data_IF_728386700473
#
_entry.id   IF_728386700473
#
_cell.length_a   1.000
_cell.length_b   1.000
_cell.length_c   1.000
_cell.angle_alpha   90.00
_cell.angle_beta   90.00
_cell.angle_gamma   90.00
#
_symmetry.space_group_name_H-M   'P 1'
#
loop_
_entity.id
_entity.type
_entity.pdbx_description
1 polymer ?
#
# COMPACT_ATOMS: atom_id res chain seq x y z
N UNK A 1 -26.12 -21.66 14.39
CA UNK A 1 -25.38 -19.83 14.70
C UNK A 1 -27.01 -19.17 14.80
N UNK A 2 -26.68 -17.94 15.52
CA UNK A 2 -27.57 -17.07 15.92
C UNK A 2 -27.81 -16.40 14.55
N UNK A 3 -28.96 -16.08 13.80
CA UNK A 3 -29.28 -15.55 12.87
C UNK A 3 -28.60 -14.01 13.44
N UNK A 4 -29.12 -13.50 14.64
CA UNK A 4 -28.71 -12.34 14.92
C UNK A 4 -27.23 -11.95 14.75
N UNK A 5 -26.08 -12.87 15.02
CA UNK A 5 -24.30 -12.70 14.81
C UNK A 5 -24.41 -13.11 13.40
N UNK A 6 -24.99 -13.58 12.38
CA UNK A 6 -24.93 -13.37 10.94
C UNK A 6 -25.58 -12.12 10.35
N UNK A 7 -26.83 -11.44 11.31
CA UNK A 7 -26.84 -10.27 10.88
C UNK A 7 -25.80 -9.16 10.79
N UNK A 8 -25.29 -9.02 11.83
CA UNK A 8 -24.07 -7.94 12.36
C UNK A 8 -23.11 -8.29 12.04
N UNK A 9 -22.46 -9.82 11.46
CA UNK A 9 -21.70 -9.73 10.26
C UNK A 9 -22.02 -9.16 9.13
N UNK A 10 -22.90 -9.56 8.64
CA UNK A 10 -23.37 -8.73 7.20
C UNK A 10 -22.88 -7.57 7.03
N UNK A 11 -23.74 -6.88 8.18
CA UNK A 11 -24.27 -5.18 8.39
C UNK A 11 -22.73 -4.76 8.98
N UNK A 12 -22.09 -4.95 9.26
CA UNK A 12 -20.44 -4.71 9.89
C UNK A 12 -19.62 -5.18 7.78
N UNK A 13 -19.71 -6.21 7.52
CA UNK A 13 -18.94 -6.24 6.39
C UNK A 13 -19.66 -5.12 5.45
N UNK A 14 -20.71 -4.83 5.19
CA UNK A 14 -21.64 -4.02 4.41
C UNK A 14 -21.24 -2.30 4.79
N UNK A 15 -21.15 -2.24 5.89
CA UNK A 15 -20.37 -0.80 6.55
C UNK A 15 -19.31 -0.82 6.15
N UNK A 16 -18.16 -1.96 6.60
CA UNK A 16 -16.88 -1.85 6.06
C UNK A 16 -16.29 -1.80 4.54
N UNK A 17 -17.49 -2.18 3.92
CA UNK A 17 -17.46 -2.08 2.59
C UNK A 17 -17.66 -0.60 1.72
N UNK A 18 -18.81 0.05 2.57
CA UNK A 18 -19.44 1.04 2.27
C UNK A 18 -18.06 2.24 2.87
N UNK A 19 -17.84 2.60 3.82
CA UNK A 19 -16.87 3.04 4.53
C UNK A 19 -15.59 3.10 3.75
N UNK A 20 -14.75 2.04 3.17
CA UNK A 20 -13.81 1.42 2.02
C UNK A 20 -14.22 2.15 0.92
N UNK A 21 -15.21 2.27 0.63
CA UNK A 21 -15.73 3.07 -1.02
C UNK A 21 -15.65 4.27 -0.91
N UNK A 22 -16.31 4.88 0.59
CA UNK A 22 -15.95 6.33 0.70
C UNK A 22 -14.94 7.01 1.30
N UNK A 23 -14.29 6.07 1.57
CA UNK A 23 -12.53 6.92 1.49
C UNK A 23 -11.61 6.58 0.19
N UNK A 24 -12.31 5.45 -0.42
CA UNK A 24 -12.25 5.63 -1.68
C UNK A 24 -12.84 6.65 -3.28
N UNK A 25 -13.54 7.20 -2.71
CA UNK A 25 -14.70 8.44 -3.14
C UNK A 25 -14.09 9.68 -2.69
N UNK A 26 -13.84 9.86 -1.80
CA UNK A 26 -13.38 11.09 -1.01
C UNK A 26 -12.24 11.91 -1.94
N UNK A 27 -11.94 11.06 -2.75
CA UNK A 27 -10.29 11.71 -3.61
C UNK A 27 -10.51 12.12 -5.11
N UNK A 28 -12.04 12.33 -5.03
CA UNK A 28 -12.80 12.48 -6.83
C UNK A 28 -13.59 14.01 -6.62
N UNK A 29 -14.04 14.66 -5.74
CA UNK A 29 -15.15 16.22 -5.35
C UNK A 29 -14.05 16.68 -4.75
N UNK A 30 -13.46 17.84 -5.26
CA UNK A 30 -13.42 19.47 -4.65
C UNK A 30 -12.47 19.71 -5.92
N UNK A 31 -12.98 20.54 -7.02
CA UNK A 31 -13.74 21.73 -7.00
C UNK A 31 -14.25 21.55 -8.43
N UNK A 32 -15.88 21.90 -8.76
CA UNK A 32 -16.30 21.96 -9.95
C UNK A 32 -17.21 23.57 -9.21
N UNK A 33 -17.18 24.77 -10.24
CA UNK A 33 -18.01 25.53 -10.39
C UNK A 33 -17.60 26.97 -10.55
N UNK A 34 -16.96 27.53 -12.05
CA UNK A 34 -17.76 28.34 -12.34
C UNK A 34 -17.31 28.64 -14.29
N UNK A 35 -18.53 29.15 -14.88
CA UNK A 35 -18.72 29.28 -16.44
C UNK A 35 -17.71 30.46 -16.60
N UNK A 36 -17.16 30.65 -17.88
CA UNK A 36 -17.67 31.18 -18.97
C UNK A 36 -16.89 31.28 -20.02
N UNK A 37 -17.43 31.48 -21.05
CA UNK A 37 -16.57 31.60 -22.90
C UNK A 37 -16.28 33.19 -23.00
N UNK A 38 -15.02 32.70 -23.51
CA UNK A 38 -14.71 33.64 -25.28
C UNK A 38 -13.27 34.43 -25.41
N UNK A 39 -13.46 33.93 -26.84
CA UNK A 39 -11.80 34.17 -27.31
C UNK A 39 -11.29 35.44 -27.26
N UNK A 40 -9.97 36.16 -27.53
CA UNK A 40 -8.91 36.41 -28.94
C UNK A 40 -7.48 36.60 -28.43
N UNK A 41 -6.73 36.83 -29.21
CA UNK A 41 -5.75 37.25 -29.69
C UNK A 41 -4.23 37.50 -28.75
N UNK A 42 -3.09 37.29 -29.37
CA UNK A 42 -1.83 38.35 -29.29
C UNK A 42 -0.90 37.82 -28.40
N UNK A 43 0.69 37.62 -28.48
CA UNK A 43 1.03 36.86 -27.75
C UNK A 43 2.31 37.95 -27.38
N UNK A 44 3.02 37.72 -25.84
CA UNK A 44 3.98 38.89 -25.68
C UNK A 44 4.79 38.10 -24.19
N UNK A 45 5.76 37.57 -24.11
CA UNK A 45 7.09 37.23 -23.17
C UNK A 45 6.26 35.86 -22.14
N UNK A 46 6.80 35.37 -22.12
CA UNK A 46 7.32 33.70 -21.31
C UNK A 46 8.03 34.21 -20.15
N UNK A 47 7.42 34.81 -19.47
CA UNK A 47 7.79 34.37 -17.75
C UNK A 47 7.80 32.59 -17.15
N UNK A 48 8.15 32.29 -16.87
CA UNK A 48 8.06 30.69 -16.74
C UNK A 48 7.12 30.45 -15.01
N UNK A 49 6.03 30.93 -15.82
CA UNK A 49 5.07 30.86 -14.26
C UNK A 49 4.93 29.06 -13.63
N UNK A 50 5.57 28.52 -12.60
CA UNK A 50 5.38 27.65 -12.30
C UNK A 50 4.35 26.67 -12.33
N UNK A 51 5.05 25.84 -13.56
CA UNK A 51 3.94 24.54 -13.16
C UNK A 51 3.45 23.68 -12.38
N UNK A 52 2.09 23.67 -11.49
CA UNK A 52 1.57 23.22 -10.39
C UNK A 52 1.63 21.93 -10.99
N UNK A 53 2.80 21.08 -10.47
CA UNK A 53 3.02 19.29 -10.56
C UNK A 53 1.24 18.75 -11.05
N UNK A 54 1.48 18.65 -11.96
CA UNK A 54 -0.09 17.80 -12.63
C UNK A 54 -0.29 16.69 -11.86
N UNK A 55 -1.16 16.14 -11.79
CA UNK A 55 -1.37 15.51 -10.86
C UNK A 55 -1.26 14.09 -11.54
N UNK A 56 -0.27 13.23 -11.14
CA UNK A 56 0.32 12.21 -11.88
C UNK A 56 -0.25 11.00 -11.67
N UNK A 57 -1.36 10.54 -12.41
CA UNK A 57 -1.97 9.65 -12.18
C UNK A 57 -0.61 8.50 -12.16
N UNK A 58 -0.74 8.10 -10.91
CA UNK A 58 0.04 7.18 -9.86
C UNK A 58 -0.10 6.04 -10.75
N UNK A 59 0.77 5.65 -12.03
CA UNK A 59 0.29 4.46 -12.37
C UNK A 59 1.24 3.07 -10.95
N UNK A 60 0.69 2.39 -10.70
CA UNK A 60 0.29 1.31 -9.53
C UNK A 60 1.23 0.61 -10.60
N UNK A 61 2.41 -0.02 -10.19
CA UNK A 61 3.15 -1.43 -10.84
C UNK A 61 2.75 -2.52 -10.17
N UNK A 62 1.92 -2.45 -8.86
CA UNK A 62 1.72 -3.46 -7.96
C UNK A 62 0.52 -3.62 -7.25
N UNK A 63 -0.48 -4.33 -6.62
CA UNK A 63 -1.29 -3.92 -5.47
C UNK A 63 -0.80 -4.14 -4.03
N UNK A 64 0.67 -5.11 -3.95
CA UNK A 64 0.70 -5.25 -2.47
C UNK A 64 2.36 -5.02 -2.70
N UNK A 65 2.61 -4.37 -1.24
CA UNK A 65 4.09 -4.43 -0.88
C UNK A 65 3.96 -5.01 0.23
N UNK A 66 5.16 -6.33 0.19
CA UNK A 66 5.14 -6.67 1.77
C UNK A 66 6.40 -5.83 2.33
N UNK A 67 6.30 -6.13 3.61
CA UNK A 67 7.81 -5.69 4.53
C UNK A 67 7.37 -6.74 5.25
N UNK A 68 8.88 -7.33 5.32
CA UNK A 68 8.60 -9.01 6.10
C UNK A 68 9.60 -9.09 6.41
N UNK A 69 10.13 -9.62 7.67
CA UNK A 69 11.37 -10.40 8.05
C UNK A 69 11.36 -11.78 7.42
N UNK A 70 12.50 -11.91 6.37
CA UNK A 70 12.26 -13.32 5.63
C UNK A 70 12.44 -14.45 6.51
N UNK A 71 13.38 -14.31 7.40
CA UNK A 71 13.39 -15.35 8.22
C UNK A 71 12.54 -16.21 8.89
N UNK A 72 11.74 -15.17 9.16
CA UNK A 72 10.51 -15.18 10.40
C UNK A 72 9.52 -16.32 9.40
N UNK A 73 8.97 -15.75 7.91
CA UNK A 73 7.82 -16.15 7.62
C UNK A 73 7.37 -16.45 6.20
N UNK A 74 9.00 -16.07 5.78
CA UNK A 74 9.16 -16.26 4.47
C UNK A 74 8.57 -17.63 3.10
N UNK A 75 9.10 -18.87 4.54
CA UNK A 75 8.64 -20.49 3.61
C UNK A 75 7.03 -21.05 4.12
N UNK A 76 6.72 -20.00 5.16
CA UNK A 76 5.02 -20.55 5.38
C UNK A 76 4.00 -19.54 5.70
N UNK A 77 4.23 -18.58 6.52
CA UNK A 77 2.85 -17.78 5.98
C UNK A 77 2.78 -16.60 5.35
N UNK A 78 3.81 -16.66 4.65
CA UNK A 78 3.90 -15.22 3.30
C UNK A 78 3.58 -16.65 2.28
N UNK A 79 4.10 -17.78 1.90
CA UNK A 79 4.18 -19.17 0.70
C UNK A 79 2.22 -18.96 0.69
N UNK A 80 1.42 -19.35 1.66
CA UNK A 80 0.19 -19.14 1.68
C UNK A 80 -0.57 -17.87 1.04
N UNK A 81 0.02 -16.62 1.40
CA UNK A 81 -1.05 -15.32 1.10
C UNK A 81 -0.22 -15.67 -0.33
N UNK A 82 0.98 -15.54 -0.61
CA UNK A 82 1.38 -15.18 -2.30
C UNK A 82 0.26 -15.94 -3.25
N UNK A 83 0.34 -17.22 -2.66
CA UNK A 83 -0.77 -18.46 -3.23
C UNK A 83 -2.46 -17.29 -3.27
N UNK A 84 -2.97 -17.14 -2.51
CA UNK A 84 -3.99 -17.03 -2.28
C UNK A 84 -4.19 -15.70 -3.18
N UNK A 85 -3.15 -14.51 -3.39
CA UNK A 85 -3.12 -13.31 -4.00
C UNK A 85 -3.18 -13.53 -5.08
N UNK A 86 -2.21 -14.57 -5.94
CA UNK A 86 -2.02 -15.45 -7.18
C UNK A 86 -3.40 -16.00 -8.01
N UNK A 87 -4.20 -16.38 -6.93
CA UNK A 87 -5.59 -16.94 -7.50
C UNK A 87 -6.40 -16.07 -7.16
N UNK A 88 -6.21 -14.66 -6.91
CA UNK A 88 -7.27 -13.60 -6.82
C UNK A 88 -6.76 -12.63 -7.97
N UNK A 89 -5.88 -12.80 -9.03
CA UNK A 89 -5.13 -12.23 -9.73
C UNK A 89 -4.55 -11.14 -9.13
N UNK A 90 -4.06 -10.80 -7.35
CA UNK A 90 -3.71 -9.66 -7.08
C UNK A 90 -1.69 -9.67 -7.29
N UNK A 91 -1.32 -8.80 -7.64
CA UNK A 91 -0.46 -8.41 -8.12
C UNK A 91 0.63 -8.09 -6.72
N UNK A 92 1.75 -8.84 -6.48
CA UNK A 92 2.54 -9.18 -5.30
C UNK A 92 4.10 -8.43 -5.75
N UNK A 93 4.56 -7.48 -5.00
CA UNK A 93 6.28 -7.12 -5.48
C UNK A 93 6.91 -8.47 -4.31
N UNK A 94 8.14 -9.10 -5.68
CA UNK A 94 8.69 -10.47 -5.34
C UNK A 94 10.37 -9.84 -5.05
N UNK A 95 10.13 -9.84 -3.86
CA UNK A 95 12.06 -9.20 -3.69
C UNK A 95 12.68 -10.75 -3.33
N UNK A 96 12.56 -11.86 -3.66
CA UNK A 96 12.88 -12.55 -4.03
C UNK A 96 14.18 -12.45 -5.02
N UNK A 97 15.45 -12.50 -4.51
CA UNK A 97 16.56 -12.42 -5.16
C UNK A 97 17.34 -10.93 -5.35
N UNK A 98 16.27 -10.06 -4.27
CA UNK A 98 17.01 -8.87 -3.97
C UNK A 98 18.21 -9.33 -3.07
N UNK A 99 19.14 -9.10 -3.41
CA UNK A 99 20.38 -9.15 -2.16
C UNK A 99 20.47 -8.14 -1.10
N UNK A 100 20.09 -8.20 0.18
CA UNK A 100 19.92 -7.62 1.36
C UNK A 100 21.50 -7.39 1.74
N UNK A 101 21.78 -6.19 1.29
CA UNK A 101 23.47 -5.35 1.85
C UNK A 101 22.78 -4.73 3.13
N UNK A 102 23.46 -3.32 3.32
CA UNK A 102 23.68 -2.33 4.14
C UNK A 102 22.42 -1.17 3.61
N UNK A 103 22.09 -1.01 2.63
CA UNK A 103 21.06 -0.17 2.35
C UNK A 103 20.14 -0.65 1.43
N UNK A 104 18.70 -0.06 1.58
CA UNK A 104 17.55 -0.26 0.95
C UNK A 104 17.94 -0.27 -0.63
N UNK A 105 17.71 -1.54 -1.47
CA UNK A 105 17.85 -1.47 -2.99
C UNK A 105 16.83 -0.35 -3.47
N UNK A 106 17.64 0.12 -4.88
CA UNK A 106 16.75 1.23 -5.51
C UNK A 106 15.10 0.40 -6.19
N UNK A 107 15.08 -0.99 -6.17
CA UNK A 107 14.37 -1.90 -6.67
C UNK A 107 13.35 -1.65 -5.56
N UNK A 108 13.58 -2.15 -4.48
CA UNK A 108 12.75 -1.94 -3.00
C UNK A 108 11.65 -0.11 -3.38
N UNK A 109 12.67 0.95 -3.04
CA UNK A 109 12.13 1.64 -3.37
C UNK A 109 11.08 2.38 -4.31
N UNK A 110 11.44 1.76 -5.55
CA UNK A 110 10.55 1.53 -6.52
C UNK A 110 9.03 0.71 -5.97
N UNK A 111 9.40 -0.81 -5.33
CA UNK A 111 8.47 -1.54 -5.43
C UNK A 111 7.40 -0.89 -4.07
N UNK A 112 7.87 -0.28 -3.03
CA UNK A 112 7.36 0.49 -2.13
C UNK A 112 6.06 1.70 -2.99
N UNK A 113 7.16 2.51 -3.61
CA UNK A 113 6.26 3.36 -4.49
C UNK A 113 4.91 3.28 -5.24
N UNK A 114 5.89 2.43 -5.68
CA UNK A 114 4.85 1.62 -6.81
C UNK A 114 3.83 0.19 -6.55
N UNK A 115 3.33 0.24 -5.23
CA UNK A 115 2.49 -0.36 -5.00
C UNK A 115 1.13 0.41 -4.05
N UNK A 116 -0.15 -0.50 -4.56
CA UNK A 116 -1.31 0.54 -3.63
C UNK A 116 -1.31 0.01 -2.24
N UNK A 117 -1.00 -1.03 -2.15
CA UNK A 117 -0.88 -1.51 -0.54
C UNK A 117 0.25 -1.84 0.04
N UNK A 118 0.54 -1.44 1.01
CA UNK A 118 1.92 -2.25 2.21
C UNK A 118 0.89 -3.16 3.05
N UNK A 119 1.84 -4.74 3.35
CA UNK A 119 1.66 -5.07 4.14
C UNK A 119 2.23 -5.27 5.10
N UNK A 120 2.50 -5.01 6.30
CA UNK A 120 3.63 -4.89 7.04
C UNK A 120 3.58 -6.15 8.34
N UNK A 121 4.41 -7.23 7.79
CA UNK A 121 4.69 -8.03 8.72
C UNK A 121 5.44 -8.53 10.08
N UNK A 122 4.39 -7.87 11.33
CA UNK A 122 5.26 -7.86 12.42
C UNK A 122 5.56 -9.19 12.71
N UNK A 123 7.06 -9.67 13.06
CA UNK A 123 7.85 -10.42 13.44
C UNK A 123 8.46 -10.74 15.12
N UNK A 124 8.89 -11.79 15.41
CA UNK A 124 10.10 -11.63 16.47
C UNK A 124 11.20 -10.72 15.89
N UNK A 125 11.75 -11.10 15.04
CA UNK A 125 13.24 -10.26 14.20
C UNK A 125 12.88 -9.30 13.61
N UNK A 126 11.42 -8.85 13.68
CA UNK A 126 11.02 -7.45 12.69
C UNK A 126 12.13 -6.25 12.55
N UNK A 127 12.38 -5.97 14.12
CA UNK A 127 12.69 -4.40 14.69
C UNK A 127 14.47 -4.89 14.63
N UNK A 128 14.87 -5.99 14.49
CA UNK A 128 16.52 -6.52 14.45
C UNK A 128 17.36 -6.44 13.24
N UNK A 129 16.14 -5.93 12.48
CA UNK A 129 16.67 -5.88 10.60
C UNK A 129 16.09 -4.70 10.02
N UNK A 130 17.97 -4.00 9.89
CA UNK A 130 17.82 -2.44 9.88
C UNK A 130 16.89 -2.14 8.02
N UNK A 131 16.84 -3.38 7.16
CA UNK A 131 16.87 -3.80 6.31
C UNK A 131 14.72 -3.62 6.73
N UNK A 132 14.17 -3.83 7.41
CA UNK A 132 12.87 -3.93 7.20
C UNK A 132 12.61 -2.80 8.08
N UNK A 133 13.21 -2.54 8.97
CA UNK A 133 13.05 -0.86 9.45
C UNK A 133 13.38 0.44 8.39
N UNK A 134 13.79 0.27 7.68
CA UNK A 134 13.97 1.13 6.14
C UNK A 134 13.21 0.69 5.56
N UNK A 135 12.73 -0.25 4.81
CA UNK A 135 11.15 -0.40 4.50
C UNK A 135 10.08 0.31 5.21
N UNK A 136 10.03 0.06 6.44
CA UNK A 136 9.03 0.91 7.50
C UNK A 136 8.95 2.26 7.28
N UNK A 137 10.13 2.95 7.07
CA UNK A 137 10.24 4.13 7.15
C UNK A 137 9.68 4.34 5.75
N UNK A 138 10.50 3.80 4.69
CA UNK A 138 10.06 4.45 3.22
C UNK A 138 8.49 4.19 2.93
N UNK A 139 7.97 3.47 4.00
CA UNK A 139 6.46 3.04 3.81
C UNK A 139 5.70 4.28 4.35
N UNK A 140 6.33 4.78 5.58
CA UNK A 140 5.55 5.92 6.29
C UNK A 140 6.01 7.03 5.53
N UNK A 141 6.91 7.39 4.98
CA UNK A 141 6.86 8.51 3.71
C UNK A 141 6.07 8.50 2.97
N UNK A 142 5.53 7.49 2.62
CA UNK A 142 4.80 7.26 1.25
C UNK A 142 2.68 7.53 2.09
N UNK A 143 2.52 7.50 3.51
CA UNK A 143 1.30 7.69 3.84
C UNK A 143 0.36 8.57 3.72
N UNK A 144 0.65 9.59 2.74
CA UNK A 144 -0.64 10.33 2.36
C UNK A 144 -1.39 9.83 1.64
N UNK A 145 -1.58 8.83 0.72
CA UNK A 145 -1.87 8.17 -0.02
C UNK A 145 -2.72 6.67 -0.42
N UNK A 146 -2.46 5.72 0.56
CA UNK A 146 -2.18 4.60 1.15
C UNK A 146 -2.91 3.75 2.54
N UNK A 147 -3.34 2.71 2.07
CA UNK A 147 -3.70 1.77 3.24
C UNK A 147 -2.92 0.91 3.55
N UNK A 148 -2.95 0.71 4.92
CA UNK A 148 -1.84 -0.11 5.60
C UNK A 148 -2.09 -1.28 6.55
N UNK A 149 -1.99 -2.71 6.37
CA UNK A 149 -2.32 -3.73 7.37
C UNK A 149 -1.20 -4.42 7.93
N UNK A 150 -1.24 -4.31 9.42
CA UNK A 150 -0.23 -4.68 9.88
C UNK A 150 -0.66 -5.75 10.90
N UNK A 151 0.00 -7.14 10.99
CA UNK A 151 -0.25 -8.25 10.77
C UNK A 151 0.50 -8.37 12.47
N UNK A 152 0.19 -8.21 13.15
CA UNK A 152 0.93 -9.35 14.33
C UNK A 152 0.70 -10.90 14.63
N UNK A 153 1.72 -11.33 14.41
CA UNK A 153 1.13 -13.13 14.97
C UNK A 153 1.33 -12.95 16.04
N UNK A 154 0.74 -13.68 16.87
CA UNK A 154 0.83 -13.81 18.16
C UNK A 154 1.61 -15.33 18.43
N UNK A 155 3.15 -15.38 18.04
CA UNK A 155 3.90 -15.95 18.48
C UNK A 155 3.88 -16.61 19.61
N UNK A 156 2.91 -18.11 19.98
CA UNK A 156 2.93 -18.71 21.04
C UNK A 156 4.11 -19.43 21.00
N UNK A 157 5.00 -19.80 22.11
CA UNK A 157 6.49 -20.18 22.24
C UNK A 157 6.58 -21.62 21.62
N UNK A 158 7.12 -22.03 20.63
CA UNK A 158 8.04 -22.77 20.19
C UNK A 158 9.28 -22.73 20.55
N UNK A 159 9.25 -23.59 21.63
CA UNK A 159 10.56 -23.95 22.00
C UNK A 159 11.13 -24.72 21.63
N UNK A 160 12.60 -25.32 21.46
CA UNK A 160 13.26 -26.57 20.74
C UNK A 160 12.13 -27.62 21.65
N UNK A 161 12.41 -28.59 20.57
CA UNK A 161 11.94 -30.22 21.04
C UNK A 161 13.40 -30.73 20.91
#
# INVERSE_FOLDING_TARGET
MDFSLFLNIVAAALGFFLIFRKLRSHHENEESDSSSLSTSSTPSALSPSSASPSSSSHVWMYDVFPSFRGEDVRYNFLSHIKKEFKRKTITFFNDNGIERGESIAPELIRGIRGSKIAIVLLSRNYASSKWCLEELVEIMKCRQRRAYVYLKRHLKNLGPK
#
